data_IF_400351627693
#
_entry.id   IF_400351627693
#
_cell.length_a   1.000
_cell.length_b   1.000
_cell.length_c   1.000
_cell.angle_alpha   90.00
_cell.angle_beta   90.00
_cell.angle_gamma   90.00
#
_symmetry.space_group_name_H-M   'P 1'
#
loop_
_entity.id
_entity.type
_entity.pdbx_description
1 polymer ?
#
# COMPACT_ATOMS: atom_id res chain seq x y z
N UNK A 1 -25.35 5.94 -9.68
CA UNK A 1 -25.43 6.32 -8.62
C UNK A 1 -24.76 7.93 -9.38
N UNK A 2 -24.10 7.90 -9.31
CA UNK A 2 -23.11 9.41 -10.29
C UNK A 2 -22.70 9.08 -11.56
N UNK A 3 -22.46 9.93 -12.35
CA UNK A 3 -21.76 10.34 -13.75
C UNK A 3 -20.79 9.68 -13.79
N UNK A 4 -20.59 8.67 -14.94
CA UNK A 4 -19.13 7.76 -14.77
C UNK A 4 -18.27 8.51 -15.95
N UNK A 5 -18.45 9.20 -16.29
CA UNK A 5 -17.07 10.26 -16.77
C UNK A 5 -16.60 11.17 -15.66
N UNK A 6 -17.41 12.06 -15.39
CA UNK A 6 -17.16 13.25 -13.82
C UNK A 6 -16.35 12.13 -12.98
N UNK A 7 -16.98 10.83 -12.46
CA UNK A 7 -16.37 10.44 -12.01
C UNK A 7 -14.71 9.54 -11.93
N UNK A 8 -14.75 9.38 -13.56
CA UNK A 8 -13.51 8.72 -13.82
C UNK A 8 -12.59 10.32 -13.65
N UNK A 9 -12.64 11.57 -13.69
CA UNK A 9 -11.76 12.59 -14.19
C UNK A 9 -11.45 12.58 -13.25
N UNK A 10 -12.32 12.82 -11.98
CA UNK A 10 -12.24 12.89 -10.47
C UNK A 10 -11.16 11.91 -9.97
N UNK A 11 -11.44 10.67 -10.24
CA UNK A 11 -10.44 9.89 -10.15
C UNK A 11 -8.83 9.90 -10.15
N UNK A 12 -8.86 10.76 -12.07
CA UNK A 12 -7.47 10.96 -12.08
C UNK A 12 -6.69 11.87 -10.92
N UNK A 13 -7.55 13.15 -11.04
CA UNK A 13 -7.09 14.21 -9.94
C UNK A 13 -6.68 13.54 -8.74
N UNK A 14 -7.19 12.73 -8.30
CA UNK A 14 -6.98 12.25 -6.92
C UNK A 14 -5.88 11.37 -6.86
N UNK A 15 -5.21 11.07 -7.95
CA UNK A 15 -4.40 10.17 -8.49
C UNK A 15 -3.07 10.89 -8.37
N UNK A 16 -3.27 11.82 -9.18
CA UNK A 16 -2.19 13.06 -9.24
C UNK A 16 -2.01 13.54 -8.24
N UNK A 17 -2.75 13.68 -7.12
CA UNK A 17 -2.59 14.35 -6.03
C UNK A 17 -2.19 13.39 -4.93
N UNK A 18 -2.36 11.97 -4.90
CA UNK A 18 -1.77 10.74 -4.62
C UNK A 18 -0.45 10.59 -4.65
N UNK A 19 0.12 10.66 -5.92
CA UNK A 19 1.60 10.66 -6.68
C UNK A 19 1.96 11.93 -6.04
N UNK A 20 1.50 13.09 -6.05
CA UNK A 20 2.41 14.70 -5.05
C UNK A 20 2.44 13.95 -3.54
N UNK A 21 1.84 13.53 -3.05
CA UNK A 21 1.90 13.17 -1.49
C UNK A 21 2.54 11.98 -1.50
N UNK A 22 2.45 10.85 -1.87
CA UNK A 22 2.92 9.44 -1.42
C UNK A 22 4.30 9.80 -1.17
N UNK A 23 5.07 9.96 -2.34
CA UNK A 23 6.63 9.99 -2.15
C UNK A 23 7.33 10.97 -0.95
N UNK A 24 6.54 11.74 -0.25
CA UNK A 24 7.00 12.05 0.94
C UNK A 24 6.62 11.40 2.15
N UNK A 25 5.95 10.56 2.05
CA UNK A 25 5.06 9.59 3.50
C UNK A 25 6.04 8.66 3.36
N UNK A 26 6.07 8.09 1.81
CA UNK A 26 7.03 7.26 1.78
C UNK A 26 8.26 7.38 2.40
N UNK A 27 9.31 8.14 1.76
CA UNK A 27 10.22 8.86 1.90
C UNK A 27 10.69 8.57 3.52
N UNK A 28 10.37 9.75 4.64
CA UNK A 28 9.76 9.53 5.86
C UNK A 28 9.70 8.13 6.62
N UNK A 29 8.38 7.57 6.10
CA UNK A 29 8.60 5.95 6.85
C UNK A 29 10.08 5.55 6.50
N UNK A 30 10.17 5.31 5.64
CA UNK A 30 11.64 4.48 4.85
C UNK A 30 12.88 4.73 5.72
N UNK A 31 13.09 6.04 5.64
CA UNK A 31 14.17 6.77 6.85
C UNK A 31 14.15 6.13 8.32
N UNK A 32 12.99 6.29 8.81
CA UNK A 32 12.42 5.70 10.06
C UNK A 32 13.07 4.24 10.39
N UNK A 33 12.53 3.24 9.58
CA UNK A 33 12.32 2.14 8.81
C UNK A 33 13.95 1.56 9.44
N UNK A 34 14.78 2.07 8.29
CA UNK A 34 16.19 1.45 7.98
C UNK A 34 17.11 2.23 9.06
N UNK A 35 16.85 3.11 9.71
CA UNK A 35 17.70 3.64 10.67
C UNK A 35 17.48 2.63 12.01
N UNK A 36 15.73 2.72 11.94
CA UNK A 36 15.50 1.60 13.27
C UNK A 36 16.30 0.24 12.97
N UNK A 37 16.09 -0.14 11.63
CA UNK A 37 16.67 -1.88 11.58
C UNK A 37 18.33 -1.74 11.61
N UNK A 38 18.76 -0.67 11.11
CA UNK A 38 20.06 -0.27 11.27
C UNK A 38 20.41 -0.30 12.79
N UNK A 39 20.10 0.21 14.09
CA UNK A 39 20.46 0.36 15.23
C UNK A 39 20.19 -0.96 15.72
N UNK A 40 19.29 -1.65 15.29
CA UNK A 40 19.04 -3.10 15.70
C UNK A 40 20.13 -4.52 15.84
N UNK A 41 21.01 -4.13 14.41
CA UNK A 41 21.74 -4.90 14.00
C UNK A 41 23.40 -4.66 14.96
N UNK A 42 23.65 -6.36 15.34
CA UNK A 42 24.99 -5.63 15.98
C UNK A 42 26.35 -4.93 15.17
N UNK A 43 27.05 -4.12 16.24
CA UNK A 43 27.87 -3.14 15.67
C UNK A 43 29.02 -3.92 15.05
N UNK A 44 29.46 -4.84 15.00
CA UNK A 44 30.44 -5.56 14.09
C UNK A 44 30.16 -5.77 12.49
N UNK A 45 28.51 -5.73 12.63
CA UNK A 45 27.57 -6.23 11.25
C UNK A 45 27.39 -5.21 10.25
N UNK A 46 27.32 -3.33 11.28
CA UNK A 46 27.45 -2.39 10.41
C UNK A 46 28.56 -1.41 9.71
N UNK A 47 29.28 -1.76 8.55
CA UNK A 47 30.22 -1.74 8.08
C UNK A 47 30.21 -0.29 7.16
N UNK A 48 31.12 0.81 7.66
CA UNK A 48 31.11 1.84 6.97
C UNK A 48 29.39 2.60 7.70
N UNK A 49 29.50 4.13 6.96
CA UNK A 49 28.60 5.39 7.52
C UNK A 49 26.87 4.81 6.63
N UNK A 50 26.41 3.70 7.36
CA UNK A 50 25.14 3.05 6.68
C UNK A 50 24.22 3.88 6.87
N UNK A 51 23.71 4.38 8.16
CA UNK A 51 22.89 4.99 8.80
C UNK A 51 22.75 6.52 8.18
N UNK A 52 23.90 7.25 7.97
CA UNK A 52 24.25 8.59 7.48
C UNK A 52 24.17 8.41 5.98
N UNK A 53 24.08 7.42 5.44
CA UNK A 53 24.09 7.56 3.91
C UNK A 53 22.50 7.52 3.75
N UNK A 54 21.77 6.47 4.40
CA UNK A 54 20.31 6.29 4.36
C UNK A 54 19.70 7.73 4.63
N UNK A 55 20.24 8.46 5.69
CA UNK A 55 19.50 9.82 5.88
C UNK A 55 19.77 10.81 4.68
N UNK A 56 20.93 10.13 3.84
CA UNK A 56 21.59 11.46 2.97
C UNK A 56 20.44 11.28 1.55
N UNK A 57 20.50 10.22 1.19
CA UNK A 57 19.78 9.97 -0.12
C UNK A 57 18.36 9.48 -0.08
N UNK A 58 17.82 9.25 1.18
CA UNK A 58 16.47 8.95 1.06
C UNK A 58 15.88 10.14 1.81
N UNK A 59 16.44 11.12 2.75
CA UNK A 59 16.32 12.36 3.22
C UNK A 59 16.18 13.43 1.88
N UNK A 60 17.26 13.43 1.10
CA UNK A 60 17.13 13.95 0.12
C UNK A 60 16.32 14.16 -0.79
N UNK A 61 15.67 12.78 -1.20
CA UNK A 61 14.70 12.33 -2.41
C UNK A 61 13.43 12.86 -1.58
N UNK A 62 13.25 12.77 -0.23
CA UNK A 62 12.14 13.05 0.91
C UNK A 62 11.72 14.84 0.26
N UNK A 63 12.71 15.64 0.25
CA UNK A 63 12.89 17.39 0.77
C UNK A 63 12.30 17.53 -0.91
N UNK A 64 13.18 16.48 -2.20
CA UNK A 64 12.58 16.88 -3.48
C UNK A 64 11.08 16.56 -3.52
N UNK A 65 10.32 15.59 -2.96
CA UNK A 65 9.36 15.28 -2.57
C UNK A 65 8.46 15.98 -2.24
N UNK A 66 8.69 16.86 -1.36
CA UNK A 66 8.22 17.68 -0.15
C UNK A 66 8.27 19.50 -1.56
N UNK A 67 9.21 19.71 -1.47
CA UNK A 67 8.96 20.72 -2.94
C UNK A 67 7.97 21.01 -3.78
N UNK A 68 7.99 19.11 -4.54
CA UNK A 68 6.77 18.84 -5.55
C UNK A 68 5.56 19.30 -5.36
N UNK A 69 5.36 18.81 -3.79
CA UNK A 69 4.10 18.41 -3.13
C UNK A 69 3.66 19.63 -2.56
N UNK A 70 4.75 20.79 -2.24
CA UNK A 70 4.29 22.35 -1.41
C UNK A 70 4.05 22.72 -2.91
N UNK A 71 4.00 22.86 -3.95
CA UNK A 71 4.26 23.35 -5.74
C UNK A 71 2.53 23.10 -5.94
N UNK A 72 2.40 21.18 -5.45
CA UNK A 72 0.99 21.03 -5.94
C UNK A 72 -0.22 21.35 -5.40
N UNK A 73 0.15 21.82 -4.05
CA UNK A 73 -0.53 22.45 -3.01
C UNK A 73 -1.05 23.98 -3.25
N UNK A 74 0.02 24.22 -3.60
CA UNK A 74 -0.48 25.85 -4.09
C UNK A 74 -1.09 26.06 -5.41
N UNK A 75 -0.93 25.14 -6.36
CA UNK A 75 -1.54 25.16 -7.82
C UNK A 75 -2.86 25.43 -8.02
N UNK A 76 -3.80 25.65 -8.89
CA UNK A 76 -5.23 26.33 -8.98
C UNK A 76 -5.29 24.73 -9.35
N UNK A 77 -5.14 23.56 -9.80
CA UNK A 77 -5.75 22.45 -9.69
C UNK A 77 -6.23 21.48 -8.84
N UNK A 78 -5.46 21.94 -7.40
CA UNK A 78 -5.94 21.33 -5.81
C UNK A 78 -6.97 22.14 -6.05
N UNK A 79 -6.83 23.95 -5.12
CA UNK A 79 -8.30 24.21 -5.39
C UNK A 79 -9.23 23.81 -6.50
N UNK A 80 -9.25 23.45 -7.63
CA UNK A 80 -10.18 23.21 -8.14
C UNK A 80 -10.68 21.57 -8.00
N UNK A 81 -9.86 20.72 -7.29
CA UNK A 81 -10.30 19.44 -6.87
C UNK A 81 -10.79 19.50 -5.58
N UNK A 82 -10.73 20.34 -4.71
CA UNK A 82 -11.32 20.74 -3.74
C UNK A 82 -12.79 20.80 -3.92
N UNK A 83 -13.03 21.70 -4.65
CA UNK A 83 -14.69 22.75 -5.26
C UNK A 83 -15.21 21.57 -5.51
N UNK A 84 -14.40 20.51 -6.23
CA UNK A 84 -15.16 19.39 -6.97
C UNK A 84 -16.10 18.36 -5.97
N UNK A 85 -14.72 17.84 -5.01
CA UNK A 85 -15.25 17.08 -3.91
C UNK A 85 -16.00 17.32 -3.12
N UNK A 86 -16.04 19.39 -2.87
CA UNK A 86 -17.28 19.41 -1.93
C UNK A 86 -18.71 19.46 -2.97
N UNK A 87 -18.79 19.72 -4.35
CA UNK A 87 -19.89 20.16 -4.83
C UNK A 87 -20.58 18.37 -4.97
N UNK A 88 -19.51 17.27 -5.05
CA UNK A 88 -19.61 15.77 -5.01
C UNK A 88 -20.59 15.18 -3.72
N UNK A 89 -19.34 15.84 -2.45
CA UNK A 89 -20.60 15.46 -1.27
C UNK A 89 -21.45 16.24 -0.52
N UNK A 90 -22.02 17.45 -1.27
CA UNK A 90 -23.19 18.06 -1.04
C UNK A 90 -24.16 17.44 -2.22
N UNK A 91 -23.67 16.78 -3.04
CA UNK A 91 -25.15 16.02 -4.09
C UNK A 91 -25.56 15.21 -3.07
N UNK A 92 -27.18 15.32 -3.13
CA UNK A 92 -28.12 14.50 -2.93
C UNK A 92 -27.52 12.89 -4.43
N UNK A 93 -27.43 12.04 -3.67
CA UNK A 93 -26.90 10.36 -4.44
C UNK A 93 -28.44 9.87 -3.95
N UNK A 94 -29.17 9.02 -5.02
CA UNK A 94 -30.01 8.21 -4.51
C UNK A 94 -29.30 6.71 -3.82
N UNK A 95 -29.49 6.54 -2.67
CA UNK A 95 -28.59 5.06 -2.20
C UNK A 95 -29.62 4.04 -2.63
N UNK A 96 -28.86 3.38 -3.56
CA UNK A 96 -29.88 1.71 -3.66
C UNK A 96 -28.56 0.40 -3.10
N UNK A 97 -29.54 0.21 -2.05
CA UNK A 97 -28.38 -0.63 -1.10
C UNK A 97 -28.50 -2.32 -1.58
N UNK A 98 -29.40 -2.48 -2.51
CA UNK A 98 -28.98 -3.80 -3.16
C UNK A 98 -27.95 -3.25 -4.69
N UNK A 99 -27.72 -2.60 -5.19
CA UNK A 99 -26.66 -2.01 -5.91
C UNK A 99 -25.38 -1.92 -5.34
N UNK A 100 -25.49 -1.24 -4.09
CA UNK A 100 -24.09 -1.30 -2.95
C UNK A 100 -23.77 -2.70 -2.71
N UNK A 101 -24.64 -3.59 -2.64
CA UNK A 101 -24.73 -5.09 -2.07
C UNK A 101 -23.91 -5.62 -2.73
N UNK A 102 -24.27 -5.77 -4.71
CA UNK A 102 -23.47 -6.07 -5.68
C UNK A 102 -22.11 -5.71 -5.80
N UNK A 103 -22.02 -4.35 -5.89
CA UNK A 103 -20.54 -3.90 -5.79
C UNK A 103 -19.63 -4.01 -4.78
N UNK A 104 -20.09 -4.71 -3.16
CA UNK A 104 -19.07 -5.05 -2.55
C UNK A 104 -18.85 -6.78 -2.72
N UNK A 105 -19.72 -7.49 -3.51
CA UNK A 105 -19.85 -8.84 -3.58
C UNK A 105 -18.95 -8.94 -4.96
N UNK A 106 -18.87 -8.04 -6.00
CA UNK A 106 -18.53 -8.14 -6.92
C UNK A 106 -16.53 -7.57 -6.82
N UNK A 107 -16.25 -6.63 -6.47
CA UNK A 107 -14.97 -6.18 -4.99
C UNK A 107 -14.31 -7.28 -4.30
N UNK A 108 -15.28 -7.86 -3.22
CA UNK A 108 -14.66 -9.20 -3.07
C UNK A 108 -14.73 -10.30 -3.59
N UNK A 109 -15.23 -10.89 -4.87
CA UNK A 109 -15.11 -11.60 -5.50
C UNK A 109 -13.57 -11.76 -6.19
N UNK A 110 -13.34 -10.30 -7.15
CA UNK A 110 -11.99 -9.87 -7.44
C UNK A 110 -11.36 -9.81 -6.71
N UNK A 111 -11.08 -9.16 -5.42
CA UNK A 111 -9.76 -9.91 -4.63
C UNK A 111 -9.48 -11.51 -4.38
N UNK A 112 -10.87 -12.12 -4.10
CA UNK A 112 -9.95 -13.48 -4.05
C UNK A 112 -9.54 -13.94 -5.26
N UNK A 113 -9.84 -13.60 -6.57
CA UNK A 113 -9.93 -13.91 -7.62
C UNK A 113 -8.00 -13.58 -7.63
N UNK A 114 -7.57 -12.54 -7.69
CA UNK A 114 -6.42 -11.75 -7.96
C UNK A 114 -5.86 -12.50 -6.77
N UNK A 115 -5.74 -12.93 -5.42
CA UNK A 115 -5.41 -13.46 -4.86
C UNK A 115 -5.48 -15.12 -4.73
N UNK A 116 -6.05 -15.61 -5.60
CA UNK A 116 -6.02 -17.03 -6.15
C UNK A 116 -5.06 -17.22 -7.17
N UNK A 117 -4.69 -16.57 -8.08
CA UNK A 117 -3.27 -15.98 -9.21
C UNK A 117 -2.38 -16.27 -8.94
N UNK A 118 -2.34 -16.09 -7.42
CA UNK A 118 -0.72 -16.20 -7.36
C UNK A 118 0.68 -17.34 -7.39
N UNK A 119 -0.84 -18.58 -7.02
CA UNK A 119 0.18 -19.79 -7.07
C UNK A 119 0.87 -20.16 -8.00
N UNK A 120 0.88 -19.63 -9.88
CA UNK A 120 0.90 -19.66 -10.92
C UNK A 120 2.61 -18.71 -11.63
N UNK A 121 2.71 -17.90 -10.54
CA UNK A 121 3.32 -17.07 -11.30
C UNK A 121 4.95 -16.95 -10.83
N UNK A 122 6.18 -17.03 -11.49
CA UNK A 122 7.12 -16.40 -10.56
C UNK A 122 7.30 -15.56 -9.95
N UNK A 123 8.55 -15.70 -9.01
CA UNK A 123 8.65 -14.57 -7.88
C UNK A 123 8.19 -13.03 -7.96
N UNK A 124 8.46 -12.42 -8.80
CA UNK A 124 8.85 -11.15 -9.61
C UNK A 124 7.06 -10.98 -9.75
N UNK A 125 6.59 -12.03 -10.91
CA UNK A 125 5.10 -11.87 -10.74
C UNK A 125 4.07 -11.71 -9.72
N UNK A 126 4.66 -12.77 -8.70
CA UNK A 126 4.01 -12.98 -7.41
C UNK A 126 3.93 -11.77 -6.68
N UNK A 127 5.07 -11.06 -6.70
CA UNK A 127 5.00 -9.65 -5.98
C UNK A 127 4.19 -8.77 -6.47
N UNK A 128 4.17 -8.74 -7.45
CA UNK A 128 3.31 -7.51 -8.50
C UNK A 128 1.75 -8.25 -7.74
N UNK A 129 1.44 -9.21 -8.19
CA UNK A 129 0.07 -9.65 -8.09
C UNK A 129 -0.15 -9.81 -6.78
N UNK A 130 0.55 -9.80 -5.66
CA UNK A 130 0.32 -9.91 -4.23
C UNK A 130 -0.45 -8.36 -4.19
N UNK A 131 0.54 -6.80 -4.51
CA UNK A 131 0.57 -6.01 -4.56
C UNK A 131 -1.03 -5.57 -4.96
N UNK A 132 -1.46 -6.01 -6.25
CA UNK A 132 -2.94 -5.44 -6.68
C UNK A 132 -3.92 -6.52 -6.16
N UNK A 133 -3.51 -7.93 -5.73
CA UNK A 133 -4.88 -8.20 -4.81
C UNK A 133 -4.72 -7.54 -3.34
N UNK A 134 -3.75 -6.62 -2.82
CA UNK A 134 -4.17 -6.04 -1.40
C UNK A 134 -4.68 -5.02 -1.79
N UNK A 135 -4.54 -4.11 -3.03
CA UNK A 135 -5.11 -2.82 -3.61
C UNK A 135 -6.90 -3.52 -3.37
N UNK A 136 -6.66 -4.37 -4.29
CA UNK A 136 -8.45 -5.27 -4.38
C UNK A 136 -9.14 -5.57 -3.01
N UNK A 137 -8.00 -5.93 -1.73
CA UNK A 137 -8.57 -6.14 -0.70
C UNK A 137 -9.22 -4.72 0.09
N UNK A 138 -8.41 -3.59 -0.08
CA UNK A 138 -8.60 -2.45 0.68
C UNK A 138 -9.34 -1.79 -0.27
N UNK A 139 -10.18 -1.90 -1.49
CA UNK A 139 -11.37 -1.77 -2.29
C UNK A 139 -12.48 -2.21 -1.56
N UNK A 140 -12.02 -3.64 -1.49
CA UNK A 140 -13.74 -4.71 -1.44
C UNK A 140 -13.56 -3.85 0.67
N UNK A 141 -12.95 -3.99 1.63
CA UNK A 141 -13.06 -3.32 2.53
C UNK A 141 -13.71 -2.29 2.53
N UNK A 142 -12.99 -0.62 1.66
CA UNK A 142 -13.87 0.13 1.55
C UNK A 142 -15.38 0.33 1.23
N UNK A 143 -15.73 -1.11 0.15
CA UNK A 143 -17.43 -0.85 -0.17
C UNK A 143 -18.10 -1.47 0.56
N UNK A 144 -17.33 -2.48 1.90
CA UNK A 144 -18.06 -2.87 2.90
C UNK A 144 -18.47 -1.91 4.01
N UNK A 145 -17.37 -1.09 3.92
CA UNK A 145 -17.56 0.11 4.93
C UNK A 145 -18.50 1.29 4.61
N UNK A 146 -18.95 1.59 3.52
CA UNK A 146 -19.69 2.39 2.93
C UNK A 146 -21.67 2.16 3.44
N UNK A 147 -21.04 0.49 4.22
CA UNK A 147 -22.67 -0.15 4.19
C UNK A 147 -22.83 -0.36 6.23
N UNK A 148 -23.33 0.65 7.02
CA UNK A 148 -23.36 1.05 7.90
C UNK A 148 -24.53 -0.25 9.23
N UNK A 149 -24.00 -1.65 8.96
CA UNK A 149 -24.70 -2.56 9.31
C UNK A 149 -23.74 -3.52 9.94
N UNK A 150 -23.96 -4.27 11.48
CA UNK A 150 -22.73 -5.24 11.92
C UNK A 150 -21.87 -6.10 11.29
N UNK A 151 -23.10 -6.85 10.25
CA UNK A 151 -22.20 -7.64 9.28
C UNK A 151 -21.50 -7.33 8.70
N UNK A 152 -21.44 -6.21 7.54
CA UNK A 152 -20.23 -5.52 6.61
C UNK A 152 -19.32 -4.83 7.55
N UNK A 153 -19.57 -3.97 8.89
CA UNK A 153 -18.68 -3.89 9.62
C UNK A 153 -17.31 -5.32 9.98
N UNK A 154 -17.77 -6.23 10.28
CA UNK A 154 -17.08 -7.84 10.79
C UNK A 154 -16.53 -8.03 9.03
N UNK A 155 -17.14 -7.86 8.21
CA UNK A 155 -16.99 -8.37 6.82
C UNK A 155 -15.57 -7.30 6.26
N UNK A 156 -15.49 -6.39 6.93
CA UNK A 156 -14.33 -4.96 6.65
C UNK A 156 -13.48 -5.65 7.57
N UNK A 157 -13.22 -5.69 8.94
CA UNK A 157 -12.32 -5.89 9.71
C UNK A 157 -11.81 -7.46 8.90
N UNK A 158 -12.37 -8.19 8.74
CA UNK A 158 -12.20 -9.77 8.15
C UNK A 158 -11.31 -9.63 6.73
N UNK A 159 -11.49 -8.27 5.89
CA UNK A 159 -10.75 -8.02 4.66
C UNK A 159 -9.24 -7.20 5.28
N UNK A 160 -9.71 -6.34 6.42
CA UNK A 160 -8.50 -5.63 6.67
C UNK A 160 -7.61 -6.87 7.21
N UNK A 161 -7.32 -7.37 7.97
CA UNK A 161 -6.70 -8.59 8.14
C UNK A 161 -5.76 -9.30 7.08
N UNK A 162 -6.42 -9.68 6.30
CA UNK A 162 -5.82 -9.94 4.78
C UNK A 162 -5.08 -8.56 3.81
N UNK A 163 -5.89 -7.42 4.15
CA UNK A 163 -4.88 -6.73 3.51
C UNK A 163 -3.52 -5.76 4.39
N UNK A 164 -3.62 -6.23 5.60
CA UNK A 164 -2.70 -6.15 6.65
C UNK A 164 -1.59 -7.28 6.35
N UNK A 165 -1.57 -8.32 6.36
CA UNK A 165 -0.79 -9.15 5.90
C UNK A 165 0.00 -8.89 4.60
N UNK A 166 -0.88 -8.69 3.38
CA UNK A 166 -0.26 -8.05 2.37
C UNK A 166 0.17 -6.63 2.14
N UNK A 167 0.07 -6.28 3.30
CA UNK A 167 0.73 -4.62 3.10
C UNK A 167 1.85 -5.05 3.57
N UNK A 168 2.20 -5.73 4.72
CA UNK A 168 3.53 -5.88 5.50
C UNK A 168 4.00 -6.45 4.65
N UNK A 169 4.08 -7.59 3.87
CA UNK A 169 4.99 -8.27 2.76
C UNK A 169 5.16 -7.58 1.77
N UNK A 170 4.10 -6.49 1.24
CA UNK A 170 4.67 -5.51 -0.05
C UNK A 170 5.47 -4.25 0.52
N UNK A 171 5.71 -4.38 1.86
CA UNK A 171 6.43 -3.24 2.93
C UNK A 171 7.65 -3.74 2.70
N UNK A 172 8.15 -4.80 3.01
CA UNK A 172 9.29 -5.75 2.95
C UNK A 172 9.87 -5.75 1.48
N UNK A 173 8.80 -6.23 0.22
CA UNK A 173 9.76 -6.04 -1.04
C UNK A 173 9.88 -4.82 -1.42
N UNK A 174 9.50 -3.96 -0.99
CA UNK A 174 10.10 -1.93 -1.25
C UNK A 174 11.28 -1.95 -0.49
N UNK A 175 11.00 -2.11 0.74
CA UNK A 175 12.49 -1.85 1.68
C UNK A 175 13.42 -2.67 0.79
N UNK A 176 13.21 -3.89 0.61
CA UNK A 176 14.11 -5.03 -0.62
C UNK A 176 14.70 -3.96 -1.69
N UNK A 177 14.05 -3.45 -2.46
CA UNK A 177 14.32 -2.78 -3.40
C UNK A 177 15.43 -1.58 -3.25
N UNK A 178 14.63 -0.59 -1.83
CA UNK A 178 15.24 0.87 -1.80
C UNK A 178 17.14 -0.04 -1.19
N UNK A 179 17.41 -0.72 -0.08
CA UNK A 179 18.29 -1.48 0.25
C UNK A 179 18.90 -1.98 -0.86
N UNK A 180 18.68 -2.62 -2.05
CA UNK A 180 19.20 -2.80 -3.01
C UNK A 180 20.34 -1.23 -3.79
N UNK A 181 19.08 -0.57 -3.99
CA UNK A 181 19.68 1.09 -4.63
C UNK A 181 20.41 1.29 -4.03
N UNK A 182 20.48 1.28 -2.42
CA UNK A 182 21.37 2.32 -1.80
C UNK A 182 22.69 1.32 -1.64
N UNK A 183 22.46 -0.15 -1.74
CA UNK A 183 23.64 -1.09 -1.79
C UNK A 183 24.41 -0.54 -3.02
N UNK A 184 23.81 -0.27 -4.25
CA UNK A 184 24.39 -0.31 -5.93
C UNK A 184 24.99 1.51 -5.52
N UNK A 185 24.50 2.36 -5.02
CA UNK A 185 25.17 3.72 -4.75
C UNK A 185 26.31 3.29 -3.87
N UNK A 186 25.85 3.07 -2.93
CA UNK A 186 27.34 2.29 -2.10
C UNK A 186 28.43 2.12 -2.70
N UNK A 187 28.27 0.57 -3.56
CA UNK A 187 29.62 0.57 -4.09
C UNK A 187 30.16 1.11 -5.28
N UNK A 188 29.25 2.03 -6.06
CA UNK A 188 29.98 3.13 -7.19
C UNK A 188 30.77 4.23 -6.35
N UNK A 189 30.19 3.97 -5.43
CA UNK A 189 31.17 5.38 -4.53
C UNK A 189 32.49 4.80 -3.35
N UNK A 190 33.07 3.48 -3.57
CA UNK A 190 33.61 2.90 -2.94
C UNK A 190 33.39 2.27 -1.64
N UNK A 191 32.19 2.77 -1.10
CA UNK A 191 31.63 2.18 0.28
C UNK A 191 31.43 0.75 0.13
N UNK A 192 31.37 0.23 1.70
CA UNK A 192 30.99 -0.98 1.83
C UNK A 192 29.44 -1.80 1.54
N UNK A 193 29.11 -2.63 0.84
CA UNK A 193 27.84 -2.71 0.66
C UNK A 193 27.42 -4.09 1.77
N UNK A 194 28.41 -4.69 2.23
CA UNK A 194 27.88 -5.97 3.28
C UNK A 194 26.26 -5.51 4.40
N UNK A 195 26.22 -4.37 4.68
CA UNK A 195 25.42 -4.19 5.73
C UNK A 195 24.07 -4.17 5.12
N UNK A 196 23.79 -3.79 3.80
CA UNK A 196 22.76 -3.30 3.03
C UNK A 196 22.15 -4.59 2.55
N UNK A 197 23.07 -5.65 1.92
CA UNK A 197 22.66 -7.19 1.63
C UNK A 197 21.92 -7.46 2.53
N UNK A 198 22.64 -8.04 3.82
CA UNK A 198 22.29 -7.91 5.47
C UNK A 198 20.85 -8.10 5.66
N UNK A 199 21.02 -6.56 5.21
CA UNK A 199 19.49 -6.09 6.32
C UNK A 199 18.76 -7.05 4.79
N UNK A 200 18.66 -6.49 3.63
CA UNK A 200 17.93 -6.80 2.43
C UNK A 200 17.36 -8.58 2.81
N UNK A 201 18.35 -9.33 3.06
CA UNK A 201 18.17 -10.75 3.40
C UNK A 201 17.17 -10.90 4.51
N UNK A 202 17.38 -9.75 5.50
CA UNK A 202 16.44 -9.68 7.34
C UNK A 202 14.74 -9.82 5.99
N UNK A 203 14.49 -8.60 5.32
CA UNK A 203 13.62 -8.44 4.74
C UNK A 203 13.19 -9.26 3.95
N UNK A 204 13.60 -10.05 3.00
CA UNK A 204 13.39 -11.19 2.17
C UNK A 204 12.36 -12.32 2.95
N UNK A 205 13.30 -12.42 4.11
CA UNK A 205 12.65 -13.70 5.64
C UNK A 205 11.71 -12.74 5.93
N UNK A 206 11.80 -12.04 6.69
CA UNK A 206 10.58 -11.31 7.36
C UNK A 206 9.39 -11.18 6.19
N UNK A 207 9.29 -11.29 4.93
CA UNK A 207 8.66 -10.98 4.02
C UNK A 207 7.54 -12.23 4.15
N UNK A 208 8.52 -13.80 3.71
CA UNK A 208 8.27 -14.94 3.76
C UNK A 208 7.40 -15.24 4.71
N UNK A 209 7.77 -14.83 6.24
CA UNK A 209 7.32 -15.11 7.18
C UNK A 209 6.09 -14.76 7.47
N UNK A 210 5.63 -13.62 7.28
CA UNK A 210 4.36 -12.61 6.83
C UNK A 210 3.38 -13.49 6.32
N UNK A 211 3.79 -13.84 5.12
CA UNK A 211 2.87 -14.33 4.40
C UNK A 211 2.35 -16.03 4.90
N UNK A 212 2.77 -16.42 5.70
CA UNK A 212 2.38 -17.60 6.66
C UNK A 212 1.35 -17.34 7.59
N UNK A 213 0.77 -15.97 7.40
CA UNK A 213 -0.52 -15.86 8.38
C UNK A 213 -1.28 -15.75 7.17
N UNK A 214 -1.72 -15.58 6.04
CA UNK A 214 -2.51 -15.43 4.92
C UNK A 214 -3.31 -16.61 4.62
N UNK A 215 -3.16 -18.01 4.94
CA UNK A 215 -3.93 -18.78 4.87
C UNK A 215 -5.22 -18.61 5.42
N UNK A 216 -4.97 -18.32 7.17
CA UNK A 216 -5.64 -17.88 8.55
C UNK A 216 -6.30 -16.72 8.23
N UNK A 217 -5.68 -15.46 7.80
CA UNK A 217 -6.43 -14.33 7.39
C UNK A 217 -7.88 -14.78 5.90
N UNK A 218 -7.49 -15.39 5.61
CA UNK A 218 -8.23 -15.52 4.23
C UNK A 218 -9.19 -16.72 4.29
N UNK A 219 -8.81 -17.58 5.37
CA UNK A 219 -9.75 -18.58 5.72
C UNK A 219 -10.98 -17.87 6.48
N UNK A 220 -10.50 -16.67 7.16
CA UNK A 220 -11.84 -16.06 8.15
C UNK A 220 -12.08 -15.35 7.40
N UNK A 221 -11.51 -14.43 6.25
CA UNK A 221 -12.50 -13.39 5.95
C UNK A 221 -13.66 -14.38 4.67
N UNK A 222 -12.82 -15.18 4.20
CA UNK A 222 -13.68 -15.93 3.12
C UNK A 222 -14.75 -17.08 3.83
N UNK A 223 -14.95 -17.28 5.28
CA UNK A 223 -16.05 -18.31 6.23
C UNK A 223 -17.66 -17.34 5.81
N UNK A 224 -18.10 -18.63 5.91
CA UNK A 224 -19.71 -17.87 5.44
C UNK A 224 -20.45 -17.73 7.06
N UNK A 225 -19.58 -17.40 8.04
CA UNK A 225 -20.31 -16.43 8.45
C UNK A 225 -20.27 -15.08 8.68
N UNK A 226 -19.06 -14.88 7.77
CA UNK A 226 -18.85 -13.36 7.39
C UNK A 226 -19.32 -12.85 5.78
N UNK A 227 -20.02 -13.89 5.26
CA UNK A 227 -19.82 -13.69 4.13
C UNK A 227 -21.58 -13.94 3.59
N UNK A 228 -22.20 -14.51 4.31
CA UNK A 228 -24.00 -15.21 4.44
C UNK A 228 -24.89 -14.36 3.55
N UNK A 229 -24.37 -12.79 4.67
CA UNK A 229 -25.52 -12.01 4.09
C UNK A 229 -25.07 -11.39 2.92
N UNK A 230 -24.08 -11.31 2.30
CA UNK A 230 -24.01 -10.82 0.92
C UNK A 230 -24.79 -11.40 -0.52
N UNK A 231 -25.44 -12.81 0.13
CA UNK A 231 -26.49 -12.82 -1.05
C UNK A 231 -25.41 -14.18 -2.06
#
# INVERSE_FOLDING_TARGET
MWDRERVDALRDELRWLADRLGPVRDGQVMVGRLAGAVRSEPRQLVVGPVEARIQHYVGQDTSDALERMRGALEDDQYGGLLAELDALGNATAGRDDAWVLGRVRKAVRRADRMLDSVDSLDEHERDVQLHEARRAYKRARYAAEAIDVKPAHRLAQRLKAVQDVLGTHQDTVVTRAVLRDLSMRAYREGGNAFTYGRLHARQEAAGEAVLGDLPAATQRARSGKVRSWLG
#
